data_IF_399844887378
#
_entry.id   IF_399844887378
#
_cell.length_a   1.000
_cell.length_b   1.000
_cell.length_c   1.000
_cell.angle_alpha   90.00
_cell.angle_beta   90.00
_cell.angle_gamma   90.00
#
_symmetry.space_group_name_H-M   'P 1'
#
loop_
_entity.id
_entity.type
_entity.pdbx_description
1 polymer ?
#
# COMPACT_ATOMS: atom_id res chain seq x y z
N UNK A 1 -0.05 31.05 8.20
CA UNK A 1 -1.13 30.55 7.55
C UNK A 1 -1.33 29.09 7.73
N UNK A 2 -2.58 28.54 8.77
CA UNK A 2 -2.24 27.14 8.84
C UNK A 2 -2.49 26.35 7.87
N UNK A 3 -2.45 25.53 6.72
CA UNK A 3 -2.58 25.31 5.87
C UNK A 3 -3.16 24.30 5.95
N UNK A 4 -4.94 24.10 5.79
CA UNK A 4 -5.84 23.18 5.73
C UNK A 4 -5.65 22.10 4.50
N UNK A 5 -5.15 21.57 4.92
CA UNK A 5 -5.07 20.41 3.93
C UNK A 5 -6.42 19.42 3.54
N UNK A 6 -6.65 19.67 2.21
CA UNK A 6 -7.93 18.38 2.12
C UNK A 6 -7.60 17.13 2.16
N UNK A 7 -8.12 16.44 3.26
CA UNK A 7 -8.27 15.19 4.03
C UNK A 7 -8.74 14.41 2.30
N UNK A 8 -9.61 14.55 1.91
CA UNK A 8 -10.04 14.02 0.73
C UNK A 8 -9.35 13.28 -0.54
N UNK A 9 -8.44 13.62 -0.37
CA UNK A 9 -7.40 13.51 -1.17
C UNK A 9 -6.44 12.49 -1.23
N UNK A 10 -5.90 12.68 0.21
CA UNK A 10 -5.04 11.17 0.95
C UNK A 10 -5.61 9.95 0.71
N UNK A 11 -6.89 9.48 0.76
CA UNK A 11 -7.46 8.38 0.82
C UNK A 11 -7.49 7.32 -0.57
N UNK A 12 -7.92 8.23 -1.34
CA UNK A 12 -8.25 8.05 -2.63
C UNK A 12 -6.67 7.77 -3.50
N UNK A 13 -5.67 8.60 -3.32
CA UNK A 13 -3.98 8.12 -3.65
C UNK A 13 -3.38 7.26 -3.10
N UNK A 14 -3.86 6.25 -1.72
CA UNK A 14 -3.81 5.26 -0.73
C UNK A 14 -4.02 4.02 -2.14
N UNK A 15 -5.95 4.07 -1.79
CA UNK A 15 -6.53 3.10 -3.01
C UNK A 15 -5.62 2.86 -4.15
N UNK A 16 -5.70 3.47 -4.89
CA UNK A 16 -5.31 3.54 -6.43
C UNK A 16 -3.35 3.17 -6.14
N UNK A 17 -2.81 3.75 -5.02
CA UNK A 17 -1.38 3.07 -5.17
C UNK A 17 -1.42 1.65 -4.41
N UNK A 18 -2.07 1.10 -3.96
CA UNK A 18 -1.89 -0.07 -3.36
C UNK A 18 -2.63 -0.96 -4.09
N UNK A 19 -3.59 -0.36 -5.10
CA UNK A 19 -4.40 -1.42 -5.97
C UNK A 19 -2.79 -1.50 -7.33
N UNK A 20 -2.23 -0.58 -7.88
CA UNK A 20 -0.96 -0.59 -8.45
C UNK A 20 0.04 -1.46 -7.68
N UNK A 21 0.41 -1.07 -6.94
CA UNK A 21 1.30 -2.31 -6.22
C UNK A 21 1.44 -3.69 -6.02
N UNK A 22 -0.08 -3.83 -5.54
CA UNK A 22 -0.43 -5.34 -5.23
C UNK A 22 -1.31 -6.16 -6.79
N UNK A 23 -1.46 -5.63 -7.83
CA UNK A 23 -1.44 -5.80 -8.76
C UNK A 23 -0.01 -5.99 -9.49
N UNK A 24 0.83 -5.38 -9.50
CA UNK A 24 2.96 -5.26 -10.06
C UNK A 24 2.79 -6.70 -9.21
N UNK A 25 3.07 -7.13 -7.51
CA UNK A 25 3.13 -7.97 -7.36
C UNK A 25 2.69 -9.00 -7.37
N UNK A 26 1.29 -9.00 -8.02
CA UNK A 26 0.82 -10.55 -8.53
C UNK A 26 0.94 -11.04 -9.80
N UNK A 27 1.44 -9.64 -10.85
CA UNK A 27 1.74 -10.06 -12.25
C UNK A 27 3.44 -10.09 -11.97
N UNK A 28 4.19 -9.81 -11.38
CA UNK A 28 5.94 -10.48 -11.19
C UNK A 28 5.98 -12.18 -10.56
N UNK A 29 4.76 -12.24 -9.12
CA UNK A 29 4.78 -13.19 -8.65
C UNK A 29 4.67 -14.86 -9.69
N UNK A 30 3.74 -14.26 -10.26
CA UNK A 30 3.27 -15.21 -11.43
C UNK A 30 4.68 -16.12 -12.60
N UNK A 31 5.38 -15.35 -12.95
CA UNK A 31 5.90 -15.38 -13.76
C UNK A 31 6.26 -14.90 -15.08
N UNK A 32 5.05 -15.51 -15.66
CA UNK A 32 4.64 -15.50 -17.39
C UNK A 32 3.80 -13.95 -17.52
N UNK A 33 3.81 -13.11 -16.46
CA UNK A 33 3.24 -11.64 -16.73
C UNK A 33 1.76 -11.96 -17.68
N UNK A 34 1.11 -12.97 -16.97
CA UNK A 34 -0.16 -12.51 -18.09
C UNK A 34 -1.48 -12.45 -17.21
N UNK A 35 -1.48 -12.14 -15.71
CA UNK A 35 -2.44 -12.15 -14.88
C UNK A 35 -3.41 -13.51 -15.19
N UNK A 36 -2.92 -15.00 -15.11
CA UNK A 36 -3.80 -15.84 -15.19
C UNK A 36 -3.67 -16.20 -13.35
N UNK A 37 -3.15 -15.20 -12.74
CA UNK A 37 -3.66 -15.82 -10.90
C UNK A 37 -4.90 -15.20 -10.93
N UNK A 38 -5.59 -14.17 -11.49
CA UNK A 38 -6.90 -14.05 -11.61
C UNK A 38 -8.13 -14.68 -11.88
N UNK A 39 -7.51 -16.24 -12.76
CA UNK A 39 -8.84 -17.28 -12.61
C UNK A 39 -9.01 -17.34 -11.43
N UNK A 40 -7.75 -18.04 -10.41
CA UNK A 40 -8.00 -18.66 -9.44
C UNK A 40 -8.86 -17.69 -7.81
N UNK A 41 -9.94 -18.34 -7.90
CA UNK A 41 -10.86 -17.45 -6.41
C UNK A 41 -9.58 -17.54 -5.25
N UNK A 42 -8.98 -18.89 -5.15
CA UNK A 42 -7.75 -18.39 -3.75
C UNK A 42 -6.72 -17.58 -4.31
N UNK A 43 -6.39 -17.24 -5.37
CA UNK A 43 -5.46 -16.06 -5.74
C UNK A 43 -6.41 -14.66 -5.16
N UNK A 44 -7.45 -14.34 -5.10
CA UNK A 44 -8.43 -13.33 -4.70
C UNK A 44 -8.20 -12.79 -3.43
N UNK A 45 -8.66 -14.02 -2.49
CA UNK A 45 -8.34 -13.65 -1.34
C UNK A 45 -6.91 -13.06 -1.23
N UNK A 46 -5.59 -14.09 -1.69
CA UNK A 46 -4.20 -13.61 -1.02
C UNK A 46 -3.92 -12.25 -1.59
N UNK A 47 -4.56 -12.06 -2.71
CA UNK A 47 -4.57 -10.24 -2.92
C UNK A 47 -5.14 -9.67 -2.30
N UNK A 48 -6.56 -10.06 -1.52
CA UNK A 48 -7.12 -8.93 -1.01
C UNK A 48 -6.76 -8.86 0.66
N UNK A 49 -5.48 -9.84 0.81
CA UNK A 49 -4.34 -10.08 2.40
C UNK A 49 -3.59 -9.00 1.77
N UNK A 50 -2.55 -9.08 0.94
CA UNK A 50 -2.01 -8.08 0.55
C UNK A 50 -2.32 -6.92 0.35
N UNK A 51 -3.00 -6.43 -0.43
CA UNK A 51 -3.82 -5.21 -0.29
C UNK A 51 -4.52 -4.65 0.26
N UNK A 52 -4.58 -4.65 1.51
CA UNK A 52 -5.57 -4.82 2.53
C UNK A 52 -3.98 -4.43 3.50
N UNK A 53 -3.08 -5.01 3.87
CA UNK A 53 -1.55 -5.04 4.46
C UNK A 53 -0.79 -3.68 4.03
N UNK A 54 -0.83 -3.48 2.47
CA UNK A 54 0.04 -2.21 2.22
C UNK A 54 -1.44 -1.36 2.64
N UNK A 55 -2.38 -1.43 2.12
CA UNK A 55 -3.46 -0.28 2.64
C UNK A 55 -3.10 0.36 3.53
N UNK A 56 -3.34 -0.19 4.61
CA UNK A 56 -3.17 -0.64 6.41
C UNK A 56 -1.71 0.18 6.86
N UNK A 57 -0.66 -0.28 5.61
CA UNK A 57 0.64 0.81 5.62
C UNK A 57 0.87 1.54 5.39
N UNK A 58 0.21 2.28 4.43
CA UNK A 58 0.10 3.91 4.63
C UNK A 58 -1.03 4.77 5.00
N UNK A 59 -2.01 3.81 5.96
CA UNK A 59 -2.82 4.93 7.15
C UNK A 59 -1.70 4.81 8.35
N UNK A 60 -0.97 3.46 8.49
CA UNK A 60 -0.14 3.73 9.92
C UNK A 60 0.80 4.34 9.56
N UNK A 61 1.33 4.75 8.47
CA UNK A 61 2.76 5.97 8.13
C UNK A 61 1.79 7.14 8.44
N UNK A 62 1.03 7.42 7.56
CA UNK A 62 -0.27 8.52 7.66
C UNK A 62 0.33 9.11 8.68
N UNK A 63 -0.94 7.97 9.83
CA UNK A 63 -1.17 8.27 11.10
C UNK A 63 0.21 9.41 11.95
N UNK A 64 1.14 8.43 12.26
CA UNK A 64 2.44 8.29 12.59
C UNK A 64 3.37 9.98 12.03
N UNK A 65 2.90 10.05 10.88
CA UNK A 65 3.61 11.31 9.88
C UNK A 65 2.59 12.86 10.65
N UNK A 66 1.92 12.48 11.04
CA UNK A 66 0.90 13.06 11.17
C UNK A 66 1.16 13.99 12.56
N UNK A 67 0.97 12.63 13.32
CA UNK A 67 1.16 13.29 15.01
C UNK A 67 2.66 13.48 15.03
N UNK A 68 3.62 13.05 14.49
CA UNK A 68 5.14 13.33 14.86
C UNK A 68 5.66 15.18 13.88
N UNK A 69 5.23 14.68 12.77
CA UNK A 69 5.83 15.93 11.93
C UNK A 69 4.79 17.07 11.94
N UNK A 70 3.95 16.83 12.62
CA UNK A 70 2.23 17.83 12.08
C UNK A 70 1.90 17.89 10.61
N UNK A 71 2.01 17.52 9.68
CA UNK A 71 1.60 17.54 8.52
C UNK A 71 2.30 18.27 7.71
N UNK A 72 3.93 18.50 7.96
CA UNK A 72 4.72 19.15 7.08
C UNK A 72 5.45 17.83 6.04
N UNK A 73 5.22 16.76 6.49
CA UNK A 73 5.67 15.75 5.16
C UNK A 73 4.71 15.22 3.89
N UNK A 74 5.36 15.50 3.06
CA UNK A 74 4.72 15.05 1.70
C UNK A 74 3.82 14.06 2.12
N UNK A 75 3.07 13.86 0.85
CA UNK A 75 2.11 12.55 0.45
C UNK A 75 2.50 11.54 -0.21
N UNK A 76 3.83 11.68 -0.86
CA UNK A 76 4.57 11.29 -1.65
C UNK A 76 5.55 10.11 -0.60
N UNK A 77 5.92 10.59 -0.02
CA UNK A 77 7.18 10.51 1.12
C UNK A 77 5.87 9.20 2.23
N UNK A 78 4.84 9.48 2.65
CA UNK A 78 4.10 8.84 3.31
C UNK A 78 3.42 7.65 2.71
N UNK A 79 3.46 7.32 1.36
CA UNK A 79 3.09 6.33 0.15
C UNK A 79 4.31 5.48 0.03
N UNK A 80 5.68 6.39 -0.26
CA UNK A 80 6.98 5.41 -0.32
C UNK A 80 7.51 4.33 0.73
N UNK A 81 7.24 5.34 1.93
CA UNK A 81 7.71 4.49 3.13
C UNK A 81 6.46 3.94 3.62
N UNK A 82 5.40 3.96 3.79
CA UNK A 82 4.20 2.90 3.87
C UNK A 82 4.18 1.54 3.15
N UNK A 83 4.52 1.99 1.40
CA UNK A 83 4.39 0.97 1.54
C UNK A 83 5.59 -0.04 0.72
N UNK A 84 6.43 0.70 0.96
CA UNK A 84 7.97 -0.15 1.68
C UNK A 84 7.76 -0.94 3.07
N UNK A 85 7.80 -0.21 3.55
CA UNK A 85 7.29 -0.56 5.44
C UNK A 85 6.31 -2.49 5.29
N UNK A 86 4.91 -1.83 4.82
CA UNK A 86 4.17 -3.06 4.39
C UNK A 86 4.55 -4.37 3.65
N UNK A 87 5.03 -3.98 2.34
CA UNK A 87 6.26 -5.09 1.77
C UNK A 87 7.11 -5.35 2.48
N UNK A 88 7.77 -4.65 3.01
CA UNK A 88 8.83 -5.50 3.95
C UNK A 88 8.67 -6.25 4.80
N UNK A 89 7.25 -6.08 5.86
CA UNK A 89 6.76 -7.18 6.24
C UNK A 89 6.08 -7.95 6.24
N UNK A 90 5.33 -8.26 5.25
CA UNK A 90 4.85 -9.40 4.21
C UNK A 90 6.00 -10.51 3.72
N UNK A 91 6.95 -9.82 3.08
CA UNK A 91 7.92 -10.58 2.57
C UNK A 91 9.05 -11.45 4.31
N UNK A 92 8.78 -10.22 5.11
CA UNK A 92 9.43 -10.99 6.17
C UNK A 92 8.62 -12.66 7.26
N UNK A 93 7.05 -11.23 7.05
CA UNK A 93 6.32 -12.87 7.79
C UNK A 93 5.77 -14.15 6.72
N UNK A 94 6.05 -14.03 5.65
CA UNK A 94 6.34 -15.20 4.91
C UNK A 94 7.45 -15.97 4.91
N UNK A 95 8.27 -15.60 4.53
CA UNK A 95 9.92 -15.91 4.75
C UNK A 95 10.77 -16.37 5.79
N UNK A 96 10.09 -15.83 7.55
CA UNK A 96 10.27 -16.15 8.47
C UNK A 96 9.99 -17.40 9.09
#
# INVERSE_FOLDING_TARGET
>A
MVQERSDRIPLLMYLVTTLIITLSLFFVDEGFYSFSWMQSWGNWFVFFIYGSAIYAGHLVVFLIANRVFKWRINNMAVILIGASLAVFLLATLIFA
#
